data_IF_363516451988
#
_entry.id   IF_363516451988
#
_cell.length_a   1.000
_cell.length_b   1.000
_cell.length_c   1.000
_cell.angle_alpha   90.00
_cell.angle_beta   90.00
_cell.angle_gamma   90.00
#
_symmetry.space_group_name_H-M   'P 1'
#
loop_
_entity.id
_entity.type
_entity.pdbx_description
1 polymer ?
#
# COMPACT_ATOMS: atom_id res chain seq x y z
N UNK A 1 -5.95 -14.53 -0.70
CA UNK A 1 -6.11 -13.19 -1.59
C UNK A 1 -6.90 -12.90 0.29
N UNK A 2 -5.87 -11.52 0.83
CA UNK A 2 -6.42 -10.78 1.54
C UNK A 2 -7.83 -9.88 1.48
N UNK A 3 -8.96 -10.27 2.31
CA UNK A 3 -10.10 -9.12 1.90
C UNK A 3 -10.24 -7.85 2.15
N UNK A 4 -10.65 -7.20 1.80
CA UNK A 4 -10.66 -5.04 2.17
C UNK A 4 -11.02 -5.01 3.71
N UNK A 5 -11.83 -5.79 3.97
CA UNK A 5 -11.63 -5.56 5.45
C UNK A 5 -10.26 -6.14 6.28
N UNK A 6 -10.19 -7.29 5.77
CA UNK A 6 -8.55 -7.85 6.43
C UNK A 6 -7.63 -7.25 6.16
N UNK A 7 -7.65 -6.52 5.13
CA UNK A 7 -6.25 -5.96 5.12
C UNK A 7 -6.68 -4.47 5.80
N UNK A 8 -7.13 -3.64 5.59
CA UNK A 8 -7.82 -2.66 6.66
C UNK A 8 -7.03 -2.67 8.24
N UNK A 9 -7.90 -4.19 9.16
CA UNK A 9 -7.79 -4.31 10.56
C UNK A 9 -5.82 -4.51 10.48
N UNK A 10 -5.47 -4.99 9.53
CA UNK A 10 -3.68 -5.74 9.33
C UNK A 10 -3.20 -4.25 9.55
N UNK A 11 -3.45 -3.00 8.48
CA UNK A 11 -2.90 -1.92 8.72
C UNK A 11 -3.01 -0.97 9.76
N UNK A 12 -4.30 -0.82 10.48
CA UNK A 12 -5.08 -0.28 11.64
C UNK A 12 -3.76 -1.13 12.74
N UNK A 13 -3.78 -2.11 12.78
CA UNK A 13 -3.06 -2.98 13.76
C UNK A 13 -1.83 -2.82 13.73
N UNK A 14 -0.86 -2.25 12.81
CA UNK A 14 0.17 -1.91 12.52
C UNK A 14 0.78 -0.60 12.98
N UNK A 15 -0.40 0.32 12.18
CA UNK A 15 -0.22 1.71 12.45
C UNK A 15 -0.37 2.59 13.52
N UNK A 16 0.48 3.04 14.42
CA UNK A 16 0.43 4.17 15.69
C UNK A 16 0.01 5.01 15.16
N UNK A 17 0.51 5.74 14.58
CA UNK A 17 0.53 7.11 13.65
C UNK A 17 0.63 7.43 12.19
N UNK A 18 -0.39 7.64 11.81
CA UNK A 18 -0.82 7.31 9.92
C UNK A 18 0.10 8.27 9.43
N UNK A 19 0.63 9.80 10.09
CA UNK A 19 1.45 10.32 9.37
C UNK A 19 3.20 10.05 9.26
N UNK A 20 3.40 8.56 10.15
CA UNK A 20 4.72 8.12 10.00
C UNK A 20 4.49 7.62 8.77
N UNK A 21 3.70 6.71 7.91
CA UNK A 21 3.79 5.54 7.55
C UNK A 21 3.13 6.43 5.71
N UNK A 22 3.58 5.59 4.85
CA UNK A 22 3.19 5.95 3.56
C UNK A 22 2.25 4.19 2.93
N UNK A 23 1.42 4.48 2.05
CA UNK A 23 0.17 3.49 1.56
C UNK A 23 0.78 3.73 0.08
N UNK A 24 0.55 2.81 -0.72
CA UNK A 24 0.39 2.72 -2.07
C UNK A 24 -0.21 1.32 -2.88
N UNK A 25 0.21 1.36 -4.23
CA UNK A 25 -0.59 0.18 -5.00
C UNK A 25 0.53 0.07 -5.72
N UNK A 26 0.74 -1.62 -6.15
CA UNK A 26 1.38 -1.83 -7.29
C UNK A 26 1.28 -3.11 -7.87
N UNK A 27 1.14 -3.64 -9.19
CA UNK A 27 1.35 -4.88 -10.01
C UNK A 27 2.77 -5.49 -9.49
N UNK A 28 3.48 -5.04 -9.04
CA UNK A 28 4.78 -5.65 -8.53
C UNK A 28 6.10 -5.03 -7.49
N UNK A 29 5.25 -5.58 -6.37
CA UNK A 29 6.18 -5.44 -5.08
C UNK A 29 7.57 -5.55 -5.43
N UNK A 30 8.31 -6.27 -5.68
CA UNK A 30 9.88 -6.47 -5.46
C UNK A 30 10.23 -5.31 -5.93
N UNK A 31 9.67 -4.69 -7.47
CA UNK A 31 9.99 -3.65 -8.23
C UNK A 31 10.01 -2.00 -7.49
N UNK A 32 8.82 -2.16 -7.06
CA UNK A 32 8.14 -0.71 -6.15
C UNK A 32 9.17 -0.96 -4.97
N UNK A 33 9.44 -1.67 -3.83
CA UNK A 33 10.21 -1.58 -3.04
C UNK A 33 11.25 -1.38 -3.13
N UNK A 34 12.09 -2.15 -4.23
CA UNK A 34 13.43 -1.56 -4.61
C UNK A 34 13.53 -0.02 -5.37
N UNK A 35 12.52 0.26 -5.92
CA UNK A 35 12.23 2.00 -6.26
C UNK A 35 12.36 2.78 -5.09
N UNK A 36 11.24 2.69 -4.29
CA UNK A 36 11.38 3.32 -2.31
C UNK A 36 12.71 3.44 -1.62
N UNK A 37 13.04 2.04 -2.06
CA UNK A 37 14.56 2.05 -1.00
C UNK A 37 15.36 2.44 -1.54
N UNK A 38 15.82 2.76 -3.13
CA UNK A 38 17.18 2.72 -3.83
C UNK A 38 16.64 4.12 -4.72
N UNK A 39 16.19 4.41 -4.98
CA UNK A 39 15.32 5.84 -6.07
C UNK A 39 15.18 7.11 -4.92
N UNK A 40 13.90 6.67 -4.05
CA UNK A 40 13.61 7.57 -3.38
C UNK A 40 14.39 7.55 -1.80
N UNK A 41 15.41 6.78 -1.50
CA UNK A 41 15.86 6.51 -0.27
C UNK A 41 15.46 6.44 0.63
N UNK A 42 13.78 6.40 0.76
CA UNK A 42 13.15 5.55 1.80
C UNK A 42 13.38 4.60 2.95
N UNK A 43 13.36 4.08 3.98
CA UNK A 43 13.75 3.49 4.63
C UNK A 43 12.73 2.60 4.84
N UNK A 44 12.46 1.40 4.31
CA UNK A 44 11.47 0.34 4.01
C UNK A 44 11.36 -1.10 4.86
N UNK A 45 12.35 -0.61 5.87
CA UNK A 45 12.68 -2.11 7.50
C UNK A 45 11.48 -2.66 7.88
N UNK A 46 10.23 -1.64 7.94
CA UNK A 46 8.86 -1.76 8.36
C UNK A 46 7.86 -2.40 7.32
N UNK A 47 8.24 -2.06 5.86
CA UNK A 47 7.56 -2.57 4.86
C UNK A 47 6.30 -4.12 5.05
N UNK A 48 5.05 -3.66 4.86
CA UNK A 48 4.05 -5.14 4.72
C UNK A 48 3.21 -4.50 3.63
N UNK A 49 3.18 -5.95 3.02
CA UNK A 49 1.56 -5.42 1.83
C UNK A 49 0.99 -6.62 2.05
N UNK A 50 -0.02 -6.64 1.14
CA UNK A 50 -1.31 -7.56 1.17
C UNK A 50 -2.07 -7.48 -0.40
N UNK A 51 -2.03 -8.71 -1.19
CA UNK A 51 -2.70 -8.82 -2.15
C UNK A 51 -4.08 -8.72 -1.53
N UNK A 52 -4.49 -7.66 -2.71
CA UNK A 52 -6.38 -7.03 -3.05
C UNK A 52 -6.69 -8.04 -3.80
N UNK A 53 -8.19 -8.11 -3.32
CA UNK A 53 -9.28 -9.11 -4.15
C UNK A 53 -9.09 -8.32 -5.35
N UNK A 54 -9.44 -7.27 -5.75
CA UNK A 54 -9.53 -6.26 -7.04
C UNK A 54 -8.69 -5.03 -6.70
N UNK A 55 -8.52 -4.10 -7.81
CA UNK A 55 -8.26 -3.13 -8.37
C UNK A 55 -9.05 -1.80 -7.35
N UNK A 56 -10.50 -1.85 -7.41
CA UNK A 56 -11.41 -1.28 -6.77
C UNK A 56 -11.31 -1.22 -5.19
N UNK A 57 -11.11 -2.56 -4.90
CA UNK A 57 -10.84 -2.69 -3.15
C UNK A 57 -9.75 -2.15 -2.50
N UNK A 58 -8.29 -2.32 -3.62
CA UNK A 58 -6.81 -1.58 -3.40
C UNK A 58 -7.36 0.27 -3.14
N UNK A 59 -8.25 0.48 -4.22
CA UNK A 59 -7.73 1.58 -4.45
C UNK A 59 -9.00 2.64 -3.14
N UNK A 60 -9.69 1.93 -2.14
CA UNK A 60 -10.81 2.25 -1.56
C UNK A 60 -9.67 2.03 -0.28
N UNK A 61 -9.09 1.25 0.16
CA UNK A 61 -7.63 0.81 1.28
C UNK A 61 -7.24 2.23 0.72
N UNK A 62 -6.28 2.19 -0.10
CA UNK A 62 -5.58 3.55 -0.51
C UNK A 62 -5.90 4.50 0.30
N UNK A 63 -7.69 5.26 -0.26
CA UNK A 63 -8.03 5.98 -0.16
C UNK A 63 -8.44 6.71 1.22
N UNK A 64 -8.77 5.18 2.01
CA UNK A 64 -8.84 5.36 3.66
C UNK A 64 -7.91 5.65 4.63
N UNK A 65 -6.62 5.14 4.03
CA UNK A 65 -5.65 5.70 4.73
C UNK A 65 -4.89 7.17 4.67
N UNK A 66 -5.25 7.42 3.39
CA UNK A 66 -4.59 8.17 2.80
C UNK A 66 -5.40 9.68 3.42
N UNK A 67 -6.95 9.25 3.44
CA UNK A 67 -8.04 10.48 4.11
C UNK A 67 -7.61 10.90 5.85
N UNK A 68 -7.00 9.80 6.62
CA UNK A 68 -6.29 9.21 8.24
C UNK A 68 -5.39 10.23 8.35
N UNK A 69 -4.35 10.60 7.16
CA UNK A 69 -3.28 11.15 7.17
C UNK A 69 -1.92 10.88 6.85
N UNK A 70 -1.78 9.21 5.89
CA UNK A 70 -0.77 8.94 5.45
C UNK A 70 -0.54 9.15 4.40
N UNK A 71 0.80 9.07 3.70
CA UNK A 71 1.66 9.96 2.75
C UNK A 71 1.07 8.29 1.41
N UNK A 72 0.28 9.59 0.43
CA UNK A 72 -0.04 8.43 -0.54
C UNK A 72 1.22 8.45 -1.68
N UNK A 73 0.83 7.16 -1.91
CA UNK A 73 1.88 6.64 -3.62
C UNK A 73 1.60 7.47 -4.32
N UNK A 74 2.44 8.22 -5.46
CA UNK A 74 2.26 8.59 -6.65
C UNK A 74 2.34 7.14 -7.64
N UNK A 75 1.26 6.69 -7.92
CA UNK A 75 1.03 5.58 -8.76
C UNK A 75 1.12 5.78 -9.94
N UNK A 76 1.92 4.80 -10.69
CA UNK A 76 1.44 4.78 -12.13
C UNK A 76 -0.14 4.61 -12.48
N UNK A 77 -0.01 4.35 -14.15
CA UNK A 77 -1.37 2.96 -14.06
C UNK A 77 -1.61 2.12 -14.24
N UNK A 78 -2.74 1.62 -12.95
CA UNK A 78 -2.94 0.24 -12.35
C UNK A 78 -3.69 -0.14 -13.72
N UNK A 79 -4.01 -1.64 -14.13
CA UNK A 79 -4.98 -2.59 -14.61
C UNK A 79 -6.20 -3.17 -13.28
N UNK A 80 -7.45 -3.32 -13.95
CA UNK A 80 -7.83 -4.12 -13.23
C UNK A 80 -8.12 -5.32 -13.51
N UNK A 81 -7.35 -5.48 -14.69
CA UNK A 81 -6.30 -7.03 -15.13
C UNK A 81 -5.62 -7.77 -14.58
N UNK A 82 -5.25 -6.92 -13.80
CA UNK A 82 -3.57 -7.71 -13.27
C UNK A 82 -3.88 -7.81 -11.52
N UNK A 83 -3.03 -8.80 -11.05
CA UNK A 83 -3.14 -8.47 -9.37
C UNK A 83 -3.05 -7.00 -9.19
N UNK A 84 -3.26 -6.84 -7.94
CA UNK A 84 -3.08 -5.36 -7.22
C UNK A 84 -2.75 -5.37 -6.25
N UNK A 85 -1.60 -5.25 -5.38
CA UNK A 85 -0.99 -5.21 -4.27
C UNK A 85 -1.27 -3.98 -3.14
N UNK A 86 -1.71 -4.04 -2.56
CA UNK A 86 -1.34 -2.73 -1.13
C UNK A 86 -0.43 -2.97 -0.42
N UNK A 87 0.72 -1.86 -0.42
CA UNK A 87 1.91 -1.75 0.40
C UNK A 87 1.98 -0.79 1.67
N UNK A 88 2.45 -0.63 2.76
CA UNK A 88 2.40 0.49 3.65
C UNK A 88 4.10 0.33 4.31
N UNK A 89 4.54 1.43 4.28
CA UNK A 89 5.82 1.68 5.46
C UNK A 89 6.19 2.43 5.77
#
# INVERSE_FOLDING_TARGET
MATKASIIAAIQAKTSSYSLYRIGLTHDLAERKTYWRDTEKENVKYWEDWKADSLSDAQDIERLFINKGMKGGTGGSLSANKTVYVYVF
#
